data_IF_274141859245
#
_entry.id   IF_274141859245
#
_cell.length_a   1.000
_cell.length_b   1.000
_cell.length_c   1.000
_cell.angle_alpha   90.00
_cell.angle_beta   90.00
_cell.angle_gamma   90.00
#
_symmetry.space_group_name_H-M   'P 1'
#
loop_
_entity.id
_entity.type
_entity.pdbx_description
1 polymer ?
#
# COMPACT_ATOMS: atom_id res chain seq x y z
N UNK A 1 -2.20 -17.27 -2.80
CA UNK A 1 -2.95 -16.26 -2.47
C UNK A 1 -3.37 -15.21 -3.44
N UNK A 2 -4.39 -14.46 -3.31
CA UNK A 2 -5.44 -13.57 -4.45
C UNK A 2 -4.18 -12.00 -4.70
N UNK A 3 -3.67 -11.95 -3.79
CA UNK A 3 -2.52 -10.84 -4.15
C UNK A 3 -1.37 -11.53 -4.90
N UNK A 4 -0.86 -12.64 -4.58
CA UNK A 4 0.42 -13.09 -5.63
C UNK A 4 0.04 -13.43 -6.97
N UNK A 5 -1.40 -13.73 -7.19
CA UNK A 5 -2.13 -14.06 -8.30
C UNK A 5 -1.75 -12.72 -9.24
N UNK A 6 -2.30 -11.61 -8.71
CA UNK A 6 -2.08 -9.87 -9.16
C UNK A 6 -0.39 -9.64 -9.55
N UNK A 7 0.01 -10.11 -8.89
CA UNK A 7 1.83 -9.88 -8.92
C UNK A 7 2.54 -10.71 -10.15
N UNK A 8 2.17 -12.10 -10.19
CA UNK A 8 2.13 -12.74 -11.44
C UNK A 8 1.56 -12.39 -12.75
N UNK A 9 0.15 -12.16 -12.66
CA UNK A 9 -0.23 -11.67 -14.45
C UNK A 9 0.40 -10.29 -14.19
N UNK A 10 0.72 -9.61 -13.52
CA UNK A 10 1.57 -8.36 -13.87
C UNK A 10 3.17 -8.38 -14.63
N UNK A 11 3.72 -9.38 -13.59
CA UNK A 11 5.03 -9.88 -14.65
C UNK A 11 4.76 -10.49 -15.58
N UNK A 12 3.73 -11.24 -15.77
CA UNK A 12 3.67 -12.24 -17.21
C UNK A 12 2.90 -10.64 -18.22
N UNK A 13 2.62 -10.14 -18.15
CA UNK A 13 1.76 -9.01 -18.80
C UNK A 13 3.12 -8.39 -19.35
N UNK A 14 4.27 -8.13 -18.71
CA UNK A 14 5.31 -7.33 -19.23
C UNK A 14 6.55 -8.43 -19.62
N UNK A 15 6.39 -9.54 -20.07
CA UNK A 15 7.04 -10.85 -20.39
C UNK A 15 8.18 -11.31 -19.50
N UNK A 16 8.14 -10.82 -17.70
CA UNK A 16 8.58 -11.36 -16.93
C UNK A 16 8.94 -12.44 -16.39
N UNK A 17 9.42 -13.62 -16.01
CA UNK A 17 9.19 -14.97 -15.50
C UNK A 17 10.42 -15.02 -14.61
N UNK A 18 10.10 -14.67 -13.11
CA UNK A 18 10.93 -15.19 -12.72
C UNK A 18 11.05 -16.38 -11.79
N UNK A 19 12.60 -16.73 -11.73
CA UNK A 19 12.51 -18.30 -10.74
C UNK A 19 11.71 -17.82 -9.44
N UNK A 20 10.74 -18.59 -8.82
CA UNK A 20 10.33 -18.48 -7.30
C UNK A 20 11.00 -19.37 -7.07
N UNK A 21 11.29 -18.55 -5.66
CA UNK A 21 12.40 -19.03 -4.49
C UNK A 21 11.55 -19.69 -3.38
N UNK A 22 10.13 -18.91 -3.16
CA UNK A 22 9.54 -19.19 -1.84
C UNK A 22 8.08 -18.32 -2.10
N UNK A 23 7.08 -19.26 -1.61
CA UNK A 23 5.39 -18.40 -1.37
C UNK A 23 5.70 -17.69 -0.04
N UNK A 24 5.17 -16.85 0.83
CA UNK A 24 4.91 -15.91 2.02
C UNK A 24 3.52 -15.73 1.98
N UNK A 25 2.87 -15.62 3.29
CA UNK A 25 1.95 -15.57 3.36
C UNK A 25 1.81 -14.02 4.45
N UNK A 26 3.17 -14.18 5.28
CA UNK A 26 2.85 -12.90 6.13
C UNK A 26 4.31 -12.35 5.25
N UNK A 27 4.50 -10.62 5.44
CA UNK A 27 4.96 -10.43 4.89
C UNK A 27 6.62 -9.87 6.06
N UNK A 28 6.14 -9.70 7.19
CA UNK A 28 7.96 -9.82 8.40
C UNK A 28 8.33 -11.15 8.10
N UNK A 29 7.72 -12.47 7.61
CA UNK A 29 8.83 -13.10 7.33
C UNK A 29 9.61 -13.25 6.21
N UNK A 30 8.35 -12.57 4.96
CA UNK A 30 9.11 -12.69 3.88
C UNK A 30 10.53 -11.80 3.98
N UNK A 31 10.38 -10.57 4.45
CA UNK A 31 11.40 -9.83 4.77
C UNK A 31 12.67 -10.35 5.71
N UNK A 32 12.62 -11.07 6.69
CA UNK A 32 13.66 -11.78 7.20
C UNK A 32 14.02 -12.55 6.27
N UNK A 33 13.48 -13.38 5.08
CA UNK A 33 14.06 -14.31 4.45
C UNK A 33 14.98 -13.58 3.03
N UNK A 34 14.34 -11.91 2.64
CA UNK A 34 15.24 -11.36 2.13
C UNK A 34 17.10 -11.15 2.71
N UNK A 35 16.36 -10.89 3.98
CA UNK A 35 17.80 -10.99 4.62
C UNK A 35 19.21 -11.95 4.96
N UNK A 36 18.42 -12.94 4.83
CA UNK A 36 19.03 -14.28 5.51
C UNK A 36 19.20 -15.12 3.96
N UNK A 37 18.04 -15.01 2.72
CA UNK A 37 18.51 -15.60 1.20
C UNK A 37 19.33 -14.61 0.40
N UNK A 38 21.11 -15.06 -0.03
CA UNK A 38 21.20 -14.24 -0.89
C UNK A 38 21.00 -14.25 -2.23
N UNK A 39 20.87 -13.03 -2.81
CA UNK A 39 20.83 -12.51 -3.89
C UNK A 39 18.84 -12.98 -4.31
N UNK A 40 18.42 -13.09 -3.07
CA UNK A 40 17.31 -12.47 -3.42
C UNK A 40 16.22 -11.37 -3.38
N UNK A 41 14.96 -11.25 -4.18
CA UNK A 41 14.19 -10.09 -4.36
C UNK A 41 12.58 -10.45 -3.83
N UNK A 42 12.09 -9.05 -3.38
CA UNK A 42 10.58 -9.93 -3.40
C UNK A 42 9.58 -8.53 -3.53
N UNK A 43 8.32 -8.60 -4.05
CA UNK A 43 7.45 -7.62 -4.82
C UNK A 43 6.54 -7.38 -3.42
N UNK A 44 6.51 -6.07 -3.15
CA UNK A 44 5.93 -5.89 -1.68
C UNK A 44 5.43 -4.23 -1.86
N UNK A 45 4.52 -4.09 -1.28
CA UNK A 45 3.91 -2.21 -0.94
C UNK A 45 5.00 -1.50 -0.45
N UNK A 46 5.53 -0.77 -0.90
CA UNK A 46 6.78 0.34 -0.21
C UNK A 46 6.74 0.92 0.95
N UNK A 47 4.93 1.11 1.65
CA UNK A 47 4.95 1.60 2.56
C UNK A 47 5.51 0.67 4.11
N UNK A 48 5.05 -0.92 3.34
CA UNK A 48 5.80 -1.95 4.70
C UNK A 48 7.22 -2.45 4.36
N UNK A 49 8.29 -1.76 3.57
CA UNK A 49 9.44 -1.75 3.27
C UNK A 49 10.36 -0.56 3.85
N UNK A 50 9.57 1.14 4.17
CA UNK A 50 9.76 1.95 4.18
C UNK A 50 10.89 2.01 5.82
N UNK A 51 10.92 1.42 6.75
CA UNK A 51 11.61 1.52 7.75
C UNK A 51 13.34 0.54 7.67
N UNK A 52 12.98 -0.32 6.71
CA UNK A 52 14.15 -1.16 6.54
C UNK A 52 15.53 -0.24 5.67
N UNK A 53 14.39 0.30 4.25
CA UNK A 53 14.59 1.34 3.94
C UNK A 53 15.68 2.29 4.42
N UNK A 54 14.81 3.39 5.10
CA UNK A 54 15.67 4.13 6.16
C UNK A 54 16.49 3.71 7.21
N UNK A 55 16.74 2.26 7.12
CA UNK A 55 17.92 1.45 8.55
C UNK A 55 18.90 0.96 7.30
N UNK A 56 19.50 1.24 5.88
CA UNK A 56 20.20 0.73 5.15
C UNK A 56 19.76 -0.54 4.46
N UNK A 57 18.98 -1.55 5.52
CA UNK A 57 19.23 -2.94 5.21
C UNK A 57 18.18 -3.91 4.08
N UNK A 58 17.66 -2.82 3.67
CA UNK A 58 17.00 -2.94 2.31
C UNK A 58 16.99 -1.90 1.17
N UNK A 59 17.15 -2.54 0.22
CA UNK A 59 16.56 -1.19 -0.89
C UNK A 59 15.71 -1.34 -2.03
N UNK A 60 14.84 -0.37 -2.50
CA UNK A 60 13.91 -0.62 -2.97
C UNK A 60 13.90 -0.35 -4.76
N UNK A 61 13.72 -0.91 -5.36
CA UNK A 61 13.52 -0.37 -6.53
C UNK A 61 12.71 -0.61 -7.82
N UNK A 62 12.05 0.68 -8.45
CA UNK A 62 10.80 1.70 -8.44
C UNK A 62 10.24 0.18 -9.87
N UNK A 63 9.15 0.16 -9.72
CA UNK A 63 8.39 -0.69 -11.25
C UNK A 63 8.05 0.09 -11.98
N UNK A 64 8.36 -0.37 -13.01
CA UNK A 64 7.71 0.70 -14.18
C UNK A 64 7.17 -0.51 -15.45
N UNK A 65 5.77 -0.79 -15.49
CA UNK A 65 4.73 0.72 -14.79
C UNK A 65 4.51 0.19 -13.26
N UNK A 66 3.90 1.01 -12.76
CA UNK A 66 3.70 1.07 -11.19
C UNK A 66 2.38 0.18 -11.30
N UNK A 67 3.15 -0.55 -9.71
CA UNK A 67 2.02 -1.83 -10.09
C UNK A 67 1.55 -1.77 -8.32
N UNK A 68 0.20 -0.69 -8.61
CA UNK A 68 -0.68 -0.07 -7.73
C UNK A 68 -1.64 -1.37 -6.68
N UNK A 69 -1.91 -0.87 -5.74
CA UNK A 69 -3.15 -1.53 -4.68
C UNK A 69 -3.63 -0.95 -4.03
N UNK A 70 -4.49 -0.54 -4.69
CA UNK A 70 -6.06 0.55 -4.10
C UNK A 70 -6.28 -0.34 -3.19
N UNK A 71 -6.08 0.52 -1.84
CA UNK A 71 -7.24 0.77 -0.25
C UNK A 71 -7.94 1.05 -0.31
N UNK A 72 -9.28 0.70 0.07
CA UNK A 72 -10.66 1.37 0.33
C UNK A 72 -11.14 0.85 2.00
N UNK A 73 -11.88 1.79 2.10
CA UNK A 73 -12.32 1.34 3.82
C UNK A 73 -13.71 0.54 3.76
N UNK A 74 -13.71 -0.45 4.21
CA UNK A 74 -14.91 -1.07 4.56
C UNK A 74 -15.67 -0.55 5.75
N UNK A 75 -16.93 -0.41 5.66
CA UNK A 75 -17.90 -0.13 6.89
C UNK A 75 -18.86 -0.62 7.00
N UNK A 76 -19.53 -1.08 7.71
CA UNK A 76 -20.95 -1.31 7.90
C UNK A 76 -22.15 -0.42 8.10
N UNK A 77 -22.85 -0.97 7.16
CA UNK A 77 -24.40 -0.23 7.39
C UNK A 77 -24.98 0.00 8.43
N UNK A 78 -24.33 -0.25 9.41
CA UNK A 78 -24.44 0.19 11.05
C UNK A 78 -24.21 1.43 11.29
N UNK A 79 -23.29 1.67 10.73
CA UNK A 79 -22.49 2.92 10.74
C UNK A 79 -23.21 4.46 10.13
N UNK A 80 -24.08 4.10 9.31
CA UNK A 80 -24.80 5.13 8.42
C UNK A 80 -26.45 5.05 8.96
N UNK A 81 -26.85 6.46 9.00
CA UNK A 81 -28.16 6.83 9.37
C UNK A 81 -28.93 7.58 7.91
N UNK A 82 -30.31 6.73 7.61
CA UNK A 82 -30.58 7.85 6.95
C UNK A 82 -31.39 9.31 7.00
N UNK A 83 -31.23 9.97 6.27
CA UNK A 83 -31.18 11.34 6.52
C UNK A 83 -32.81 11.69 5.71
N UNK A 84 -33.43 12.68 6.53
CA UNK A 84 -35.01 12.85 6.22
C UNK A 84 -34.79 14.41 5.63
N UNK A 85 -35.25 14.75 5.13
CA UNK A 85 -35.34 16.55 4.82
C UNK A 85 -37.18 16.51 6.10
N UNK A 86 -37.13 18.46 6.03
CA UNK A 86 -38.21 18.48 7.16
C UNK A 86 -39.60 18.35 7.17
N UNK A 87 -39.60 18.17 5.67
CA UNK A 87 -41.47 17.13 5.15
C UNK A 87 -41.78 15.82 5.30
N UNK A 88 -39.69 15.16 5.76
CA UNK A 88 -40.24 13.65 6.32
C UNK A 88 -39.85 13.18 4.78
N UNK A 89 -39.14 13.45 4.18
CA UNK A 89 -39.03 12.56 3.05
C UNK A 89 -37.52 12.32 2.74
N UNK A 90 -37.35 11.16 2.33
CA UNK A 90 -35.88 10.32 2.36
C UNK A 90 -34.87 11.40 1.78
N UNK A 91 -34.12 11.95 1.83
CA UNK A 91 -32.99 12.29 1.53
C UNK A 91 -31.74 12.01 0.93
N UNK A 92 -31.24 10.91 1.79
CA UNK A 92 -30.26 10.02 1.14
C UNK A 92 -29.83 9.86 2.76
N UNK A 93 -28.40 8.76 3.04
CA UNK A 93 -27.44 8.18 3.83
C UNK A 93 -25.82 9.09 3.96
N UNK A 94 -26.39 8.97 5.48
CA UNK A 94 -24.99 9.89 5.91
C UNK A 94 -24.44 9.25 7.06
N UNK A 95 -22.79 9.06 7.18
CA UNK A 95 -22.59 8.44 8.26
C UNK A 95 -23.18 9.08 9.93
N UNK A 96 -22.99 8.35 10.62
CA UNK A 96 -22.99 9.18 11.80
C UNK A 96 -21.77 10.02 12.21
N UNK A 97 -22.28 10.58 12.99
CA UNK A 97 -21.29 11.82 13.51
C UNK A 97 -19.59 11.23 13.97
N UNK A 98 -19.72 9.85 14.47
CA UNK A 98 -18.79 9.74 14.87
C UNK A 98 -18.04 8.61 14.05
N UNK A 99 -18.26 8.04 13.27
CA UNK A 99 -18.26 7.71 12.07
C UNK A 99 -17.70 8.40 10.96
N UNK A 100 -18.66 9.46 10.75
CA UNK A 100 -18.09 10.77 10.04
C UNK A 100 -17.14 11.57 10.39
N UNK A 101 -16.47 11.52 11.57
CA UNK A 101 -15.35 12.32 11.93
C UNK A 101 -14.47 11.15 11.67
N UNK A 102 -14.11 10.57 12.07
CA UNK A 102 -13.54 8.83 11.91
C UNK A 102 -12.43 9.09 10.49
N UNK A 103 -14.04 9.06 9.29
CA UNK A 103 -13.47 8.91 8.21
C UNK A 103 -13.05 10.74 7.44
N UNK A 104 -13.00 11.62 8.00
CA UNK A 104 -12.82 12.70 7.75
C UNK A 104 -11.69 13.05 8.11
N UNK A 105 -10.78 12.17 9.33
CA UNK A 105 -9.50 12.44 10.04
C UNK A 105 -8.88 11.26 9.09
N UNK A 106 -9.48 9.98 8.69
CA UNK A 106 -8.88 9.09 7.68
C UNK A 106 -8.54 9.69 6.16
N UNK A 107 -9.40 10.55 5.71
CA UNK A 107 -9.05 11.27 4.90
C UNK A 107 -8.37 12.47 4.79
N UNK A 108 -7.81 13.27 5.88
CA UNK A 108 -6.96 14.00 5.99
C UNK A 108 -6.01 13.06 6.19
N UNK A 109 -5.24 12.40 6.63
CA UNK A 109 -4.14 11.51 6.73
C UNK A 109 -3.80 10.96 5.42
N UNK A 110 -5.15 10.65 4.92
CA UNK A 110 -4.53 10.53 3.29
C UNK A 110 -3.82 11.26 2.18
N UNK A 111 -2.68 10.90 2.00
CA UNK A 111 -1.43 12.17 1.50
C UNK A 111 -0.36 12.91 2.55
N UNK A 112 -0.52 12.52 3.66
CA UNK A 112 0.57 12.89 4.87
C UNK A 112 1.77 11.96 4.57
N UNK A 113 1.32 10.60 4.43
CA UNK A 113 1.77 9.51 3.91
C UNK A 113 2.17 9.20 2.90
N UNK A 114 3.62 9.90 2.76
CA UNK A 114 4.02 10.20 1.09
C UNK A 114 3.55 9.34 0.03
N UNK A 115 2.92 9.09 -0.01
CA UNK A 115 1.70 8.10 -0.85
C UNK A 115 0.51 8.68 -1.76
N UNK A 116 0.40 10.33 -2.21
CA UNK A 116 -0.33 10.63 -2.74
C UNK A 116 0.24 11.64 -3.73
N UNK A 117 1.52 11.67 -4.12
CA UNK A 117 1.91 12.56 -5.38
C UNK A 117 2.52 11.89 -6.25
N UNK A 118 1.67 12.08 -7.35
CA UNK A 118 2.54 11.31 -8.79
C UNK A 118 4.18 11.14 -9.05
N UNK A 119 4.59 11.36 -7.71
CA UNK A 119 5.88 11.14 -7.61
C UNK A 119 6.32 10.32 -6.97
N UNK A 120 7.38 9.45 -7.07
CA UNK A 120 8.17 8.15 -6.80
C UNK A 120 8.37 8.12 -5.02
N UNK A 121 8.34 7.53 -4.31
CA UNK A 121 8.37 7.52 -2.79
C UNK A 121 10.06 7.15 -2.83
N UNK A 122 11.05 6.82 -3.82
CA UNK A 122 12.24 6.36 -3.68
C UNK A 122 13.17 7.24 -3.55
N UNK A 123 12.61 8.57 -5.00
CA UNK A 123 13.37 9.87 -4.81
C UNK A 123 14.19 10.68 -3.45
N UNK A 124 13.15 10.43 -2.24
CA UNK A 124 12.88 11.66 -1.52
C UNK A 124 13.99 10.64 -0.14
N UNK A 125 14.19 9.32 -0.13
CA UNK A 125 15.08 8.44 0.93
C UNK A 125 16.46 8.07 -0.03
N UNK A 126 16.79 8.56 -1.05
CA UNK A 126 17.67 7.64 -1.90
C UNK A 126 19.04 8.93 -1.80
N UNK A 127 18.97 10.25 -1.16
CA UNK A 127 19.18 11.46 -1.36
C UNK A 127 20.70 11.17 -0.45
N UNK A 128 20.43 10.69 0.99
CA UNK A 128 21.47 10.59 1.96
C UNK A 128 22.31 9.55 1.96
N UNK A 129 22.17 8.84 0.95
CA UNK A 129 23.21 7.23 1.42
C UNK A 129 23.95 6.89 0.09
N UNK A 130 24.39 7.38 -1.08
CA UNK A 130 25.14 7.32 -1.90
C UNK A 130 26.97 7.69 -1.64
N UNK A 131 27.07 6.88 -0.99
CA UNK A 131 28.79 7.70 -0.67
C UNK A 131 29.44 7.02 -1.56
N UNK A 132 30.43 7.77 -2.85
CA UNK A 132 30.54 7.65 -3.65
C UNK A 132 31.96 6.15 -3.50
N UNK A 133 32.00 5.24 -4.33
CA UNK A 133 33.35 4.21 -4.39
C UNK A 133 32.90 3.62 -5.62
#
# INVERSE_FOLDING_TARGET
MPVGRHVRRYLRQHGVTPRLVGEFDNIDTMRHALTEVADSYAILPVCHALKQIARGSLVAVEMTPPLVRPLGVIYDRHGIRGVRNARGNFRGREFKPAVGAFMEFLLQQVGQTDEGSKASPLQSSQLEGVGTV
#
